data_IF_101224859493
#
_entry.id   IF_101224859493
#
_cell.length_a   1.000
_cell.length_b   1.000
_cell.length_c   1.000
_cell.angle_alpha   90.00
_cell.angle_beta   90.00
_cell.angle_gamma   90.00
#
_symmetry.space_group_name_H-M   'P 1'
#
loop_
_entity.id
_entity.type
_entity.pdbx_description
1 polymer ?
#
# COMPACT_ATOMS: atom_id res chain seq x y z
N UNK A 1 5.55 7.68 8.36
CA UNK A 1 5.82 6.70 9.12
C UNK A 1 5.32 6.34 10.67
N UNK A 2 4.81 5.02 10.40
CA UNK A 2 4.18 4.82 11.79
C UNK A 2 4.82 4.46 12.71
N UNK A 3 5.00 5.51 14.20
CA UNK A 3 5.74 4.59 14.85
C UNK A 3 5.21 3.32 15.59
N UNK A 4 5.57 1.64 15.14
CA UNK A 4 5.75 1.14 16.13
C UNK A 4 5.92 1.62 17.67
N UNK A 5 4.93 2.31 18.13
CA UNK A 5 5.01 2.31 19.62
C UNK A 5 5.35 1.20 20.09
N UNK A 6 6.48 1.39 21.06
CA UNK A 6 6.51 0.58 22.18
C UNK A 6 6.45 0.73 23.29
N UNK A 7 4.56 1.12 23.26
CA UNK A 7 3.87 1.03 24.68
C UNK A 7 3.52 -0.04 24.51
N UNK A 8 3.98 -0.99 26.11
CA UNK A 8 3.50 -2.05 26.24
C UNK A 8 2.56 -2.66 25.96
N UNK A 9 2.20 -3.01 24.88
CA UNK A 9 1.12 -4.09 24.33
C UNK A 9 1.40 -5.45 24.25
N UNK A 10 0.41 -6.15 24.49
CA UNK A 10 0.69 -7.70 24.62
C UNK A 10 0.91 -8.42 22.92
N UNK A 11 1.77 -9.43 23.00
CA UNK A 11 2.54 -9.42 21.45
C UNK A 11 0.74 -9.50 20.80
N UNK A 12 0.81 -8.90 19.60
CA UNK A 12 -0.48 -9.12 18.88
C UNK A 12 -0.67 -10.47 17.66
N UNK A 13 -1.60 -11.02 18.18
CA UNK A 13 -1.76 -12.50 17.86
C UNK A 13 -1.94 -13.23 16.34
N UNK A 14 -2.73 -13.83 15.69
CA UNK A 14 -3.00 -14.40 14.42
C UNK A 14 -4.24 -13.46 14.18
N UNK A 15 -5.29 -13.75 15.69
CA UNK A 15 -6.33 -13.19 15.84
C UNK A 15 -6.74 -11.66 15.28
N UNK A 16 -5.41 -11.11 16.27
CA UNK A 16 -5.81 -9.75 15.73
C UNK A 16 -5.21 -9.29 14.90
N UNK A 17 -3.96 -9.50 13.78
CA UNK A 17 -3.74 -9.32 12.95
C UNK A 17 -4.63 -9.54 11.53
N UNK A 18 -6.12 -10.42 11.80
CA UNK A 18 -7.10 -10.13 11.10
C UNK A 18 -8.23 -9.55 11.65
N UNK A 19 -8.63 -9.30 12.73
CA UNK A 19 -9.56 -8.62 13.13
C UNK A 19 -8.75 -7.23 12.71
N UNK A 20 -7.74 -6.63 12.66
CA UNK A 20 -7.08 -5.63 12.30
C UNK A 20 -7.14 -4.95 10.31
N UNK A 21 -6.56 -6.36 10.10
CA UNK A 21 -6.72 -6.07 8.67
C UNK A 21 -8.41 -5.89 8.08
N UNK A 22 -9.43 -7.18 8.83
CA UNK A 22 -10.98 -6.76 8.33
C UNK A 22 -11.80 -5.33 8.92
N UNK A 23 -11.34 -4.88 10.36
CA UNK A 23 -11.43 -3.33 10.31
C UNK A 23 -10.69 -1.98 9.48
N UNK A 24 -9.65 -2.00 9.19
CA UNK A 24 -9.09 -1.27 8.37
C UNK A 24 -9.40 -1.31 6.49
N UNK A 25 -10.02 -2.80 6.43
CA UNK A 25 -10.57 -2.89 4.98
C UNK A 25 -11.74 -2.16 5.34
N UNK A 26 -12.57 -2.67 5.95
CA UNK A 26 -13.82 -1.58 6.27
C UNK A 26 -14.20 -0.16 6.52
N UNK A 27 -13.33 -0.02 7.26
CA UNK A 27 -13.51 1.72 7.30
C UNK A 27 -12.43 2.18 6.50
N UNK A 28 -11.54 1.79 5.64
CA UNK A 28 -11.34 2.41 4.12
C UNK A 28 -12.35 2.50 3.17
N UNK A 29 -12.93 1.06 3.19
CA UNK A 29 -13.79 0.99 1.94
C UNK A 29 -15.43 1.89 2.03
N UNK A 30 -15.80 2.16 3.51
CA UNK A 30 -16.85 2.92 3.74
C UNK A 30 -16.46 4.24 3.37
N UNK A 31 -15.20 4.85 4.12
CA UNK A 31 -14.76 6.04 3.57
C UNK A 31 -14.50 6.88 2.26
N UNK A 32 -14.35 5.68 1.26
CA UNK A 32 -14.94 5.89 0.11
C UNK A 32 -15.88 5.87 -0.54
N UNK A 33 -17.01 5.04 -0.52
CA UNK A 33 -18.68 5.21 -0.42
C UNK A 33 -18.58 6.75 -0.11
N UNK A 34 -18.82 6.74 1.03
CA UNK A 34 -19.17 7.43 1.33
C UNK A 34 -18.75 9.81 0.28
N UNK A 35 -17.58 9.19 0.15
CA UNK A 35 -16.79 10.05 -0.71
C UNK A 35 -17.60 9.86 -2.40
N UNK A 36 -17.98 8.97 -2.56
CA UNK A 36 -18.43 8.55 -3.91
C UNK A 36 -20.39 9.19 -3.47
N UNK A 37 -20.82 9.12 -2.44
CA UNK A 37 -22.14 9.11 -2.26
C UNK A 37 -22.34 10.86 -2.49
N UNK A 38 -21.45 11.40 -1.91
CA UNK A 38 -21.15 12.78 -1.82
C UNK A 38 -21.50 13.93 -3.27
N UNK A 39 -20.79 12.57 -4.13
CA UNK A 39 -20.24 13.13 -5.45
C UNK A 39 -22.21 13.34 -6.34
N UNK A 40 -23.11 12.68 -5.71
CA UNK A 40 -24.52 12.84 -6.32
C UNK A 40 -24.51 11.93 -7.67
N UNK A 41 -24.01 11.06 -7.62
CA UNK A 41 -24.04 10.25 -9.22
C UNK A 41 -25.12 9.56 -9.12
N UNK A 42 -25.81 9.43 -10.74
CA UNK A 42 -26.91 8.38 -10.84
C UNK A 42 -26.38 7.10 -10.72
N UNK A 43 -27.46 6.33 -9.82
CA UNK A 43 -27.44 4.87 -9.46
C UNK A 43 -26.58 3.86 -10.41
N UNK A 44 -26.65 4.17 -12.16
CA UNK A 44 -25.83 3.58 -13.40
C UNK A 44 -24.31 3.75 -12.46
N UNK A 45 -23.79 5.33 -12.49
CA UNK A 45 -22.03 5.75 -12.07
C UNK A 45 -21.83 4.90 -10.89
N UNK A 46 -22.62 5.15 -10.11
CA UNK A 46 -22.43 4.63 -8.35
C UNK A 46 -21.87 2.95 -8.60
N UNK A 47 -22.64 2.31 -9.15
CA UNK A 47 -22.52 0.64 -9.53
C UNK A 47 -21.35 0.48 -10.21
N UNK A 48 -20.74 1.36 -10.84
CA UNK A 48 -19.45 1.14 -11.53
C UNK A 48 -18.28 1.31 -10.48
N UNK A 49 -18.42 2.60 -9.56
CA UNK A 49 -17.47 2.91 -8.50
C UNK A 49 -17.28 1.73 -8.10
N UNK A 50 -18.72 0.99 -7.41
CA UNK A 50 -19.06 -0.34 -6.39
C UNK A 50 -17.83 -1.12 -6.88
N UNK A 51 -17.90 -1.27 -8.29
CA UNK A 51 -17.53 -2.48 -8.96
C UNK A 51 -15.92 -2.50 -9.37
N UNK A 52 -15.37 -0.96 -8.70
CA UNK A 52 -13.83 -0.60 -8.74
C UNK A 52 -13.43 -1.14 -7.64
N UNK A 53 -14.39 -0.64 -6.19
CA UNK A 53 -14.14 -1.56 -5.05
C UNK A 53 -14.31 -2.78 -4.11
N UNK A 54 -14.63 -3.75 -5.33
CA UNK A 54 -14.95 -5.18 -5.34
C UNK A 54 -16.17 -5.26 -4.64
N UNK A 55 -17.17 -4.50 -4.45
CA UNK A 55 -18.44 -4.31 -3.57
C UNK A 55 -19.39 -5.03 -4.93
N UNK A 56 -19.22 -5.37 -5.85
CA UNK A 56 -19.67 -6.02 -7.21
C UNK A 56 -18.32 -6.43 -8.15
N UNK A 57 -19.30 -7.71 -8.71
CA UNK A 57 -18.29 -8.51 -9.68
C UNK A 57 -17.86 -7.63 -10.82
N UNK A 58 -16.93 -7.66 -11.42
CA UNK A 58 -16.52 -7.33 -12.84
C UNK A 58 -15.42 -8.32 -13.29
N UNK A 59 -15.87 -7.67 -14.79
CA UNK A 59 -14.79 -8.70 -15.80
C UNK A 59 -13.57 -8.02 -15.98
N UNK A 60 -12.27 -9.16 -15.59
CA UNK A 60 -11.11 -9.40 -16.19
C UNK A 60 -9.82 -8.95 -14.82
N UNK A 61 -8.72 -8.30 -14.89
CA UNK A 61 -8.16 -9.11 -13.44
C UNK A 61 -8.36 -8.48 -12.11
N UNK A 62 -7.51 -8.86 -11.24
CA UNK A 62 -7.63 -8.06 -9.66
C UNK A 62 -7.16 -6.74 -10.02
N UNK A 63 -8.34 -5.58 -10.05
CA UNK A 63 -7.21 -4.18 -9.28
C UNK A 63 -7.26 -3.92 -8.42
N UNK A 64 -6.00 -3.11 -7.94
CA UNK A 64 -5.67 -2.47 -6.91
C UNK A 64 -6.42 -1.98 -5.85
N UNK A 65 -7.61 -1.51 -6.97
CA UNK A 65 -8.54 -0.95 -5.99
C UNK A 65 -9.75 -1.57 -5.42
N UNK A 66 -10.03 -3.08 -5.65
CA UNK A 66 -10.73 -4.38 -5.51
C UNK A 66 -10.41 -4.49 -3.81
N UNK A 67 -11.21 -3.82 -2.68
CA UNK A 67 -10.50 -3.64 -1.55
C UNK A 67 -10.88 -5.23 -0.82
N UNK A 68 -12.42 -6.19 -1.65
CA UNK A 68 -12.26 -7.49 -0.74
C UNK A 68 -10.93 -8.63 -1.87
N UNK A 69 -10.95 -7.94 -2.73
CA UNK A 69 -9.50 -9.06 -3.25
C UNK A 69 -8.39 -8.26 -2.38
N UNK A 70 -8.28 -7.16 -1.91
CA UNK A 70 -6.97 -6.81 -1.29
C UNK A 70 -6.99 -7.58 0.12
N UNK A 71 -8.56 -7.36 1.07
CA UNK A 71 -8.66 -7.87 2.51
C UNK A 71 -8.56 -9.35 2.27
N UNK A 72 -8.80 -10.18 0.89
CA UNK A 72 -8.56 -11.43 0.75
C UNK A 72 -6.69 -11.72 0.68
N UNK A 73 -6.24 -10.87 0.00
CA UNK A 73 -4.88 -11.15 -0.05
C UNK A 73 -3.86 -10.77 0.82
N UNK A 74 -4.28 -10.51 2.43
CA UNK A 74 -3.72 -9.76 3.55
C UNK A 74 -3.70 -10.58 4.07
N UNK A 75 -5.21 -11.62 4.27
CA UNK A 75 -5.78 -13.14 4.73
C UNK A 75 -4.63 -13.91 4.35
N UNK A 76 -4.43 -14.31 3.46
CA UNK A 76 -3.55 -15.51 2.25
C UNK A 76 -2.50 -15.16 3.03
N UNK A 77 -2.04 -13.88 2.79
CA UNK A 77 -0.81 -13.58 3.65
C UNK A 77 0.21 -13.84 4.60
N UNK A 78 -0.84 -13.47 5.54
CA UNK A 78 -1.18 -13.68 7.22
C UNK A 78 -0.80 -14.86 7.00
N UNK A 79 -1.48 -16.36 6.50
CA UNK A 79 -1.19 -17.24 6.27
C UNK A 79 -0.13 -17.93 6.41
N UNK A 80 0.41 -17.26 5.30
CA UNK A 80 1.57 -18.16 4.48
C UNK A 80 2.36 -17.99 5.34
N UNK A 81 2.78 -16.24 5.29
CA UNK A 81 3.92 -16.16 6.95
C UNK A 81 4.09 -16.44 7.76
N UNK A 82 2.83 -17.17 8.03
CA UNK A 82 2.53 -17.50 9.79
C UNK A 82 3.01 -19.02 9.69
N UNK A 83 2.81 -19.70 8.63
CA UNK A 83 3.38 -20.98 7.91
C UNK A 83 4.99 -21.24 7.71
N UNK A 84 5.36 -20.34 6.76
CA UNK A 84 6.65 -20.27 6.64
C UNK A 84 7.73 -19.92 7.73
N UNK A 85 7.09 -19.01 8.93
CA UNK A 85 7.73 -18.99 9.78
C UNK A 85 8.01 -20.26 10.88
N UNK A 86 6.61 -20.94 10.89
CA UNK A 86 6.65 -22.48 12.02
C UNK A 86 7.58 -23.58 11.06
N UNK A 87 7.21 -23.24 9.92
CA UNK A 87 8.57 -24.96 8.59
C UNK A 87 9.90 -23.72 9.30
N UNK A 88 10.55 -22.75 9.05
CA UNK A 88 11.94 -22.50 9.56
C UNK A 88 12.34 -21.41 10.78
N UNK A 89 11.76 -21.81 11.90
CA UNK A 89 11.84 -21.05 13.28
C UNK A 89 13.41 -20.70 13.69
N UNK A 90 14.52 -20.86 12.69
CA UNK A 90 15.94 -20.41 13.19
C UNK A 90 15.99 -18.84 12.40
N UNK A 91 14.75 -18.62 10.99
CA UNK A 91 14.98 -18.08 10.05
C UNK A 91 14.65 -16.42 10.80
N UNK A 92 15.84 -15.47 10.84
CA UNK A 92 15.55 -14.06 11.55
C UNK A 92 14.56 -13.45 10.33
N UNK A 93 13.66 -12.83 10.61
CA UNK A 93 12.97 -11.57 9.84
C UNK A 93 13.23 -10.16 9.84
N UNK A 94 13.20 -9.24 8.28
CA UNK A 94 13.66 -8.30 8.38
C UNK A 94 12.41 -7.09 7.77
N UNK A 95 12.32 -5.86 8.17
CA UNK A 95 11.59 -4.85 7.69
C UNK A 95 12.31 -3.87 6.73
N UNK A 96 11.88 -4.25 5.72
CA UNK A 96 12.75 -2.76 4.47
C UNK A 96 11.51 -1.99 4.23
N UNK A 97 11.70 -0.78 4.24
CA UNK A 97 11.09 0.20 3.70
C UNK A 97 12.07 0.99 2.68
N UNK A 98 11.41 1.61 1.85
CA UNK A 98 12.33 2.02 0.39
C UNK A 98 11.42 3.35 -0.02
N UNK A 99 11.69 3.84 0.05
CA UNK A 99 11.12 5.53 -1.22
C UNK A 99 11.67 5.94 -1.79
N UNK A 100 11.39 6.55 -2.79
CA UNK A 100 12.02 7.63 -3.69
C UNK A 100 11.24 8.31 -4.62
N UNK A 101 11.68 9.53 -4.81
CA UNK A 101 11.36 10.73 -5.34
C UNK A 101 10.63 10.68 -6.62
N UNK A 102 11.31 10.03 -6.97
CA UNK A 102 10.95 9.44 -8.56
C UNK A 102 9.94 9.25 -8.76
N UNK A 103 9.17 8.18 -8.08
CA UNK A 103 8.37 7.42 -8.21
C UNK A 103 7.05 7.95 -7.40
N UNK A 104 6.86 9.47 -7.07
CA UNK A 104 5.80 10.50 -6.86
C UNK A 104 4.98 10.88 -8.02
N UNK A 105 3.52 10.60 -7.45
CA UNK A 105 2.50 10.42 -8.32
C UNK A 105 2.08 11.96 -8.01
N UNK A 106 1.48 13.01 -9.32
CA UNK A 106 0.53 14.21 -8.93
C UNK A 106 -0.53 14.02 -8.32
N UNK A 107 -0.95 14.73 -8.05
CA UNK A 107 -3.04 14.89 -7.51
C UNK A 107 -3.52 14.62 -8.78
N UNK A 108 -3.26 15.79 -9.97
CA UNK A 108 -3.75 16.33 -11.21
C UNK A 108 -3.72 14.70 -12.13
N UNK A 109 -2.36 13.88 -12.15
CA UNK A 109 -3.22 13.10 -12.51
C UNK A 109 -2.20 12.29 -12.21
N UNK A 110 -2.56 10.70 -11.41
CA UNK A 110 -2.37 9.68 -10.41
C UNK A 110 -1.31 8.60 -11.62
N UNK A 111 -0.42 8.81 -11.99
CA UNK A 111 0.19 8.06 -12.93
C UNK A 111 1.27 7.07 -12.53
N UNK A 112 0.52 5.84 -12.04
CA UNK A 112 1.84 4.69 -11.10
C UNK A 112 3.19 4.12 -11.91
N UNK A 113 4.47 4.47 -11.80
CA UNK A 113 5.14 4.48 -12.50
C UNK A 113 5.94 2.31 -11.53
N UNK A 114 4.71 1.87 -11.37
CA UNK A 114 4.98 0.71 -10.23
C UNK A 114 6.22 -0.53 -10.80
N UNK A 115 6.27 -0.57 -12.49
CA UNK A 115 6.94 -1.40 -12.87
C UNK A 115 8.65 -1.37 -12.49
N UNK A 116 8.52 0.38 -12.52
CA UNK A 116 10.08 0.69 -11.97
C UNK A 116 10.48 0.63 -11.22
N UNK A 117 9.58 0.88 -10.01
CA UNK A 117 9.91 0.63 -8.52
C UNK A 117 10.08 -0.10 -7.91
N UNK A 118 9.40 -1.20 -8.17
CA UNK A 118 9.46 -2.77 -8.60
C UNK A 118 10.37 -3.28 -8.62
N UNK A 119 11.16 -2.89 -10.17
CA UNK A 119 12.26 -3.34 -10.04
C UNK A 119 13.83 -2.81 -9.57
N UNK A 120 13.26 -1.36 -9.44
CA UNK A 120 14.46 -0.87 -8.32
C UNK A 120 14.82 -1.65 -6.75
N UNK A 121 13.45 -1.52 -6.27
CA UNK A 121 13.66 -2.57 -5.23
C UNK A 121 13.62 -3.99 -5.28
N UNK A 122 13.68 -4.76 -6.56
CA UNK A 122 14.35 -6.21 -6.63
C UNK A 122 15.73 -6.16 -6.56
N UNK A 123 16.16 -5.27 -7.34
CA UNK A 123 17.52 -4.59 -7.65
C UNK A 123 18.36 -4.68 -6.15
N UNK A 124 17.32 -3.49 -5.17
CA UNK A 124 18.36 -3.14 -4.11
C UNK A 124 17.98 -4.73 -3.51
N UNK A 125 16.88 -5.61 -3.10
CA UNK A 125 16.68 -6.35 -2.00
C UNK A 125 18.08 -7.69 -2.44
N UNK A 126 18.12 -8.18 -3.75
CA UNK A 126 18.94 -9.06 -4.59
C UNK A 126 20.40 -8.61 -4.42
N UNK A 127 21.17 -7.23 -4.12
CA UNK A 127 21.93 -6.94 -3.73
C UNK A 127 22.61 -7.53 -1.92
N UNK A 128 21.30 -7.51 -1.04
CA UNK A 128 21.08 -7.82 0.16
C UNK A 128 20.97 -9.87 0.20
N UNK A 129 20.48 -10.04 -1.13
CA UNK A 129 20.86 -11.63 -1.56
C UNK A 129 22.47 -12.10 -1.54
N UNK A 130 22.67 -11.33 -2.54
CA UNK A 130 24.10 -11.61 -3.62
C UNK A 130 25.49 -11.40 -2.12
N UNK A 131 25.28 -10.37 -1.65
CA UNK A 131 26.20 -10.02 -0.58
C UNK A 131 26.03 -10.17 0.50
N UNK A 132 25.04 -10.17 1.24
CA UNK A 132 24.76 -10.17 2.62
C UNK A 132 24.46 -11.76 3.21
N UNK A 133 23.91 -12.62 2.39
CA UNK A 133 23.40 -13.79 2.47
C UNK A 133 21.92 -13.71 2.45
N UNK A 134 21.07 -12.75 2.27
CA UNK A 134 19.46 -12.41 2.50
C UNK A 134 19.16 -13.91 1.69
N UNK A 135 17.90 -14.41 2.34
CA UNK A 135 17.54 -15.58 1.94
C UNK A 135 16.30 -14.67 0.43
N UNK A 136 15.43 -14.51 0.91
CA UNK A 136 14.44 -14.02 -0.18
C UNK A 136 13.60 -12.72 0.75
N UNK A 137 12.19 -12.26 0.30
CA UNK A 137 11.57 -11.50 0.58
C UNK A 137 10.25 -11.31 -0.07
N UNK A 138 9.34 -10.57 0.23
CA UNK A 138 8.27 -10.42 -0.33
C UNK A 138 7.97 -8.76 0.19
N UNK A 139 7.43 -8.49 -1.09
CA UNK A 139 7.83 -6.53 -1.11
C UNK A 139 6.31 -6.19 -1.51
N UNK A 140 5.57 -5.31 -0.74
CA UNK A 140 4.13 -4.48 -1.00
C UNK A 140 4.43 -3.05 -1.91
N UNK A 141 4.22 -2.71 -2.63
CA UNK A 141 3.79 -1.31 -2.94
C UNK A 141 2.79 -0.71 -2.55
N UNK A 142 2.88 0.66 -1.64
CA UNK A 142 1.96 0.93 -0.52
C UNK A 142 1.49 2.64 -1.15
N UNK A 143 0.72 3.27 -1.93
CA UNK A 143 0.71 4.57 -1.94
C UNK A 143 -0.02 4.94 -0.70
N UNK A 144 1.05 6.54 -0.20
CA UNK A 144 0.42 7.14 0.70
C UNK A 144 0.72 8.65 0.34
N UNK A 145 -0.64 9.27 0.67
CA UNK A 145 -0.98 10.51 0.57
C UNK A 145 -0.19 11.61 1.40
N UNK A 146 0.51 12.43 0.82
CA UNK A 146 1.03 13.42 2.14
C UNK A 146 0.03 15.12 1.66
N UNK A 147 -0.67 15.52 2.40
CA UNK A 147 -1.36 16.33 2.37
C UNK A 147 -0.83 17.75 2.37
N UNK A 148 0.28 18.11 2.72
CA UNK A 148 0.97 19.21 2.92
C UNK A 148 2.55 19.00 2.64
N UNK A 149 3.09 18.04 1.55
CA UNK A 149 4.54 18.31 1.13
C UNK A 149 5.12 19.81 1.30
N UNK A 150 6.27 19.46 1.86
CA UNK A 150 7.49 20.79 1.99
C UNK A 150 7.61 22.14 0.54
N UNK A 151 7.78 20.97 -0.11
CA UNK A 151 7.75 22.55 -1.96
C UNK A 151 6.63 22.78 -2.29
N UNK A 152 5.41 23.14 -1.03
CA UNK A 152 3.96 23.13 -2.15
C UNK A 152 3.41 23.10 -3.00
N UNK A 153 4.04 21.42 -3.77
CA UNK A 153 3.55 20.82 -4.56
C UNK A 153 2.82 20.40 -4.09
N UNK A 154 0.89 20.76 -4.02
CA UNK A 154 0.26 20.06 -3.13
C UNK A 154 -0.27 18.85 -3.60
N UNK A 155 -0.60 17.89 -3.26
CA UNK A 155 -1.12 16.38 -3.64
C UNK A 155 -0.09 15.32 -4.26
N UNK A 156 0.95 15.49 -3.71
CA UNK A 156 1.77 14.64 -4.31
C UNK A 156 1.37 13.27 -3.39
N UNK A 157 1.58 11.79 -3.92
CA UNK A 157 1.41 10.73 -3.81
C UNK A 157 2.62 9.81 -3.73
N UNK A 158 3.76 10.72 -2.49
CA UNK A 158 4.78 8.94 -2.47
C UNK A 158 4.28 7.47 -2.58
N UNK A 159 4.45 7.05 -3.28
CA UNK A 159 4.92 5.23 -3.40
C UNK A 159 6.13 4.45 -2.63
N UNK A 160 6.03 4.18 -1.46
CA UNK A 160 7.01 3.70 -0.96
C UNK A 160 6.95 2.17 -0.91
N UNK A 161 7.82 1.03 -0.87
CA UNK A 161 7.89 -0.45 -0.35
C UNK A 161 8.16 -0.42 0.58
N UNK A 162 7.38 -1.71 1.12
CA UNK A 162 7.21 -1.61 2.05
C UNK A 162 7.69 -3.69 1.80
N UNK A 163 8.84 -4.34 2.23
CA UNK A 163 9.24 -5.58 2.36
C UNK A 163 9.75 -6.29 3.82
N UNK A 164 8.97 -7.63 3.83
CA UNK A 164 8.87 -8.50 4.40
C UNK A 164 10.26 -9.42 4.12
N UNK A 165 11.31 -9.50 4.95
CA UNK A 165 12.78 -10.31 3.96
C UNK A 165 12.86 -11.23 5.38
N UNK A 166 13.69 -12.43 5.25
CA UNK A 166 14.15 -13.36 5.71
C UNK A 166 15.65 -13.77 5.49
N UNK A 167 16.52 -14.21 6.72
CA UNK A 167 17.63 -14.91 6.03
C UNK A 167 18.02 -16.07 7.38
N UNK A 168 19.30 -16.77 7.39
CA UNK A 168 19.80 -17.38 8.30
C UNK A 168 20.36 -17.05 9.63
N UNK A 169 21.02 -17.40 10.34
CA UNK A 169 21.26 -17.14 11.60
C UNK A 169 22.77 -15.67 11.24
N UNK A 170 23.76 -16.13 9.99
CA UNK A 170 24.59 -15.46 9.81
C UNK A 170 24.50 -14.04 9.35
N UNK A 171 23.49 -13.44 8.91
CA UNK A 171 22.91 -12.30 8.19
C UNK A 171 23.46 -11.16 9.17
N UNK A 172 24.40 -10.54 8.70
CA UNK A 172 25.76 -9.30 9.01
C UNK A 172 24.25 -7.76 8.43
N UNK A 173 23.47 -7.50 9.31
CA UNK A 173 22.63 -6.17 9.47
C UNK A 173 23.40 -5.24 9.49
N UNK A 174 24.20 -5.37 10.39
CA UNK A 174 25.12 -3.61 10.06
C UNK A 174 25.38 -3.50 8.63
N UNK A 175 26.53 -4.63 8.23
CA UNK A 175 26.97 -5.02 7.02
C UNK A 175 25.76 -4.84 5.70
N UNK A 176 24.66 -4.96 6.20
CA UNK A 176 23.69 -5.19 5.12
C UNK A 176 22.88 -3.16 5.28
N UNK A 177 23.03 -2.85 6.67
CA UNK A 177 22.98 -1.10 6.49
C UNK A 177 23.97 -0.11 5.71
N UNK A 178 24.88 -0.86 5.81
CA UNK A 178 25.99 -0.03 5.50
C UNK A 178 25.65 -0.17 3.71
N UNK A 179 26.04 -1.08 3.03
CA UNK A 179 25.36 -1.22 1.92
C UNK A 179 24.29 -0.72 1.32
N UNK A 180 23.45 -0.57 2.05
CA UNK A 180 22.22 -0.08 1.53
C UNK A 180 22.23 1.75 1.77
N UNK A 181 23.30 1.93 2.72
CA UNK A 181 23.40 3.79 3.12
C UNK A 181 24.18 4.29 1.59
N UNK A 182 25.17 3.51 0.94
CA UNK A 182 25.65 3.93 -0.26
C UNK A 182 24.76 3.88 -1.47
N UNK A 183 23.78 3.11 -1.44
CA UNK A 183 22.96 3.27 -2.31
C UNK A 183 22.46 4.64 -2.75
N UNK A 184 23.49 6.03 -3.21
CA UNK A 184 23.53 7.25 -3.70
C UNK A 184 21.71 7.53 -4.59
N UNK A 185 21.41 6.75 -5.29
CA UNK A 185 20.29 6.55 -6.46
C UNK A 185 18.95 6.83 -5.60
N UNK A 186 18.86 6.08 -4.27
CA UNK A 186 17.46 6.39 -3.79
C UNK A 186 17.44 7.49 -3.03
N UNK A 187 16.76 8.92 -3.22
CA UNK A 187 16.68 9.92 -2.66
C UNK A 187 15.42 10.18 -2.19
N UNK A 188 15.31 11.09 -1.31
CA UNK A 188 14.25 11.74 -0.77
C UNK A 188 14.26 13.11 0.06
N UNK A 189 13.28 14.14 -0.96
CA UNK A 189 13.44 15.37 -0.24
C UNK A 189 12.35 15.49 1.04
N UNK A 190 11.48 14.09 1.47
CA UNK A 190 10.51 14.37 2.61
C UNK A 190 11.22 14.29 3.61
N UNK A 191 12.23 14.17 4.36
CA UNK A 191 12.97 13.98 5.15
C UNK A 191 13.30 12.97 5.73
N UNK A 192 13.10 11.67 4.73
CA UNK A 192 12.45 10.13 5.30
C UNK A 192 13.83 9.82 4.73
N UNK A 193 14.73 9.06 5.42
CA UNK A 193 15.65 7.73 5.39
C UNK A 193 14.89 7.33 4.32
N UNK A 194 15.53 7.27 2.86
CA UNK A 194 15.06 6.39 1.57
C UNK A 194 14.97 4.82 1.44
N UNK A 195 15.99 4.13 2.09
CA UNK A 195 16.18 2.41 2.38
C UNK A 195 16.66 2.65 4.27
N UNK A 196 15.35 2.29 4.68
CA UNK A 196 15.43 1.51 5.97
C UNK A 196 15.33 -0.33 6.52
N UNK A 197 16.41 -0.70 6.74
CA UNK A 197 16.14 -1.98 7.04
C UNK A 197 16.09 -2.14 8.74
N UNK A 198 15.19 -2.92 9.40
CA UNK A 198 15.15 -3.61 10.82
C UNK A 198 14.95 -4.80 10.98
N UNK A 199 15.58 -5.51 11.98
CA UNK A 199 14.99 -6.62 12.26
C UNK A 199 13.70 -6.43 13.06
N UNK A 200 13.11 -7.91 12.98
CA UNK A 200 11.63 -8.05 13.25
C UNK A 200 12.05 -9.07 14.85
N UNK A 201 11.87 -8.54 15.77
CA UNK A 201 12.07 -9.29 16.87
C UNK A 201 10.41 -9.76 17.35
N UNK A 202 10.59 -10.67 17.98
CA UNK A 202 8.73 -11.01 18.85
C UNK A 202 8.54 -10.01 19.68
N UNK A 203 9.16 -8.71 20.38
CA UNK A 203 8.66 -7.82 21.07
C UNK A 203 8.10 -6.61 20.19
N UNK A 204 8.30 -7.10 18.75
CA UNK A 204 7.56 -6.29 17.88
C UNK A 204 6.11 -6.80 17.15
N UNK A 205 5.97 -8.38 17.66
CA UNK A 205 4.50 -9.06 17.54
C UNK A 205 4.99 -9.91 16.57
N UNK A 206 3.58 -11.01 16.49
CA UNK A 206 3.90 -12.33 15.64
C UNK A 206 3.98 -11.85 14.22
N UNK A 207 4.49 -13.11 13.43
CA UNK A 207 4.73 -12.60 11.68
C UNK A 207 3.82 -12.38 10.97
N UNK A 208 2.67 -13.02 11.88
CA UNK A 208 1.04 -12.47 11.45
C UNK A 208 0.62 -11.01 11.29
N UNK A 209 1.66 -10.62 12.24
CA UNK A 209 1.22 -8.35 12.45
C UNK A 209 2.03 -7.86 11.73
N UNK A 210 3.52 -8.41 11.54
CA UNK A 210 4.30 -7.96 9.88
C UNK A 210 3.61 -8.16 8.91
N UNK A 211 3.02 -9.57 8.39
CA UNK A 211 2.28 -9.44 7.27
C UNK A 211 1.26 -9.07 7.45
N UNK A 212 0.14 -8.35 8.01
CA UNK A 212 -0.78 -7.65 8.21
C UNK A 212 -0.41 -5.93 7.73
N UNK A 213 0.61 -5.98 8.61
CA UNK A 213 1.25 -4.68 8.33
C UNK A 213 2.01 -4.20 7.05
N UNK A 214 2.39 -5.19 6.32
CA UNK A 214 2.94 -5.57 4.66
C UNK A 214 1.34 -4.97 4.17
N UNK A 215 0.30 -5.30 4.52
CA UNK A 215 -0.78 -5.60 3.66
C UNK A 215 -2.06 -4.65 3.98
N UNK A 216 -1.64 -3.84 4.75
CA UNK A 216 -2.97 -2.55 5.40
C UNK A 216 -3.45 -1.84 4.09
N UNK A 217 -4.64 -1.04 4.11
CA UNK A 217 -4.96 -0.42 3.49
C UNK A 217 -4.35 0.71 3.66
N UNK A 218 -4.24 2.18 2.78
CA UNK A 218 -3.91 3.28 3.30
C UNK A 218 -4.88 4.40 3.59
N UNK A 219 -5.45 4.33 4.68
CA UNK A 219 -6.61 4.61 5.75
C UNK A 219 -6.16 5.86 6.10
N UNK A 220 -4.83 6.25 6.04
CA UNK A 220 -4.23 7.29 6.87
C UNK A 220 -3.50 8.14 6.15
N UNK A 221 -3.94 9.56 6.17
CA UNK A 221 -3.38 10.18 5.00
C UNK A 221 -2.25 10.67 6.41
N UNK A 222 -0.97 11.46 5.67
CA UNK A 222 0.40 11.97 6.47
C UNK A 222 0.22 13.63 5.81
N UNK A 223 0.70 14.31 7.08
CA UNK A 223 1.35 15.85 7.10
C UNK A 223 2.67 15.90 7.41
N UNK A 224 3.61 16.33 6.66
CA UNK A 224 5.12 16.88 6.89
C UNK A 224 5.08 17.97 8.17
N UNK A 225 5.42 17.76 9.21
CA UNK A 225 5.70 19.05 9.87
C UNK A 225 7.57 19.42 10.03
N UNK A 226 7.70 20.49 9.39
CA UNK A 226 8.78 20.88 9.67
C UNK A 226 8.94 20.48 11.40
N UNK A 227 10.41 21.03 11.39
CA UNK A 227 10.84 20.40 12.78
C UNK A 227 11.89 21.70 13.29
N UNK A 228 12.33 21.76 14.46
CA UNK A 228 13.37 23.07 14.85
C UNK A 228 14.53 23.23 13.85
N UNK A 229 15.30 22.26 13.55
CA UNK A 229 16.27 21.87 12.54
C UNK A 229 16.23 22.04 11.09
N UNK A 230 14.84 22.25 11.10
CA UNK A 230 14.58 22.16 9.28
C UNK A 230 14.34 20.88 8.76
N UNK A 231 14.58 20.26 9.35
CA UNK A 231 13.76 18.65 8.97
C UNK A 231 12.56 19.10 9.10
N UNK A 232 12.24 17.74 7.96
CA UNK A 232 10.86 17.25 8.03
C UNK A 232 10.15 15.44 9.12
N UNK A 233 9.38 15.92 9.48
CA UNK A 233 8.58 14.60 10.16
C UNK A 233 7.52 14.56 10.14
N UNK A 234 7.17 12.72 9.24
CA UNK A 234 5.73 12.19 9.09
C UNK A 234 4.87 12.67 10.09
N UNK A 235 3.62 12.99 10.35
CA UNK A 235 2.67 13.00 11.21
C UNK A 235 1.73 12.08 10.47
N UNK A 236 0.73 11.28 11.17
CA UNK A 236 -0.90 10.97 11.15
C UNK A 236 -1.24 12.38 11.36
N UNK A 237 -2.71 12.49 9.78
CA UNK A 237 -3.64 13.11 10.86
C UNK A 237 -4.79 12.92 11.08
N UNK A 238 -5.24 13.76 12.35
CA UNK A 238 -6.91 13.37 13.09
C UNK A 238 -7.82 13.41 12.03
N UNK A 239 -7.95 14.00 10.92
CA UNK A 239 -8.96 13.82 10.01
C UNK A 239 -8.85 13.19 9.04
N UNK A 240 -7.72 12.04 9.06
CA UNK A 240 -7.62 10.91 7.56
C UNK A 240 -7.60 11.69 6.51
N UNK A 241 -8.06 10.94 5.57
CA UNK A 241 -8.43 11.80 4.32
C UNK A 241 -9.13 12.77 3.58
N UNK A 242 -9.17 14.27 2.99
CA UNK A 242 -10.14 14.36 2.65
C UNK A 242 -10.79 13.72 1.32
N UNK A 243 -11.78 13.97 0.77
CA UNK A 243 -12.99 13.23 -0.52
C UNK A 243 -12.54 12.97 -1.22
N UNK A 244 -11.99 13.98 -2.12
CA UNK A 244 -11.46 14.27 -3.08
C UNK A 244 -9.85 13.50 -3.18
N UNK A 245 -9.46 13.95 -2.26
CA UNK A 245 -7.52 12.96 -2.25
C UNK A 245 -8.69 11.06 -2.27
N UNK A 246 -9.28 10.95 -1.57
CA UNK A 246 -10.35 9.35 -1.75
C UNK A 246 -10.50 8.61 -2.63
N UNK A 247 -11.29 9.99 -3.90
CA UNK A 247 -11.33 8.92 -5.42
C UNK A 247 -10.40 9.34 -6.30
N UNK A 248 -9.26 10.50 -5.59
CA UNK A 248 -8.45 10.15 -6.17
C UNK A 248 -7.15 8.90 -6.05
N UNK A 249 -7.32 8.71 -4.73
CA UNK A 249 -6.55 7.51 -4.56
C UNK A 249 -7.16 6.29 -5.39
N UNK A 250 -8.38 5.98 -5.24
CA UNK A 250 -9.21 5.34 -5.94
C UNK A 250 -8.85 4.82 -7.46
N UNK A 251 -8.75 6.37 -7.44
CA UNK A 251 -8.22 6.57 -9.70
C UNK A 251 -7.14 5.74 -9.78
N UNK A 252 -5.94 6.28 -9.07
CA UNK A 252 -4.77 5.92 -8.77
C UNK A 252 -4.81 4.17 -9.08
N UNK A 253 -5.32 3.53 -7.93
CA UNK A 253 -5.34 2.69 -7.72
C UNK A 253 -6.09 1.28 -8.82
N UNK A 254 -7.27 1.98 -9.22
CA UNK A 254 -8.11 1.53 -10.24
C UNK A 254 -7.20 1.23 -11.59
N UNK A 255 -6.45 2.16 -12.14
CA UNK A 255 -5.89 2.15 -12.89
C UNK A 255 -4.41 0.56 -13.35
N UNK A 256 -4.27 0.01 -12.22
CA UNK A 256 -3.35 -1.06 -11.94
C UNK A 256 -4.15 -2.41 -11.41
N UNK A 257 -3.31 -3.63 -12.11
CA UNK A 257 -3.28 -4.28 -11.05
C UNK A 257 -2.94 -4.90 -9.72
N UNK A 258 -3.74 -5.67 -8.99
CA UNK A 258 -3.35 -5.78 -7.77
C UNK A 258 -1.83 -6.83 -7.83
N UNK A 259 -1.40 -7.67 -8.21
CA UNK A 259 -0.55 -8.32 -8.80
C UNK A 259 0.42 -7.58 -9.04
N UNK A 260 0.63 -6.30 -9.47
CA UNK A 260 1.71 -5.42 -10.08
C UNK A 260 2.28 -4.60 -8.93
N UNK A 261 1.34 -4.28 -7.41
CA UNK A 261 1.70 -3.91 -6.23
C UNK A 261 2.23 -4.91 -5.35
N UNK A 262 2.45 -6.12 -5.85
CA UNK A 262 3.23 -7.34 -5.06
C UNK A 262 4.30 -8.17 -5.35
N UNK A 263 5.48 -7.86 -5.27
CA UNK A 263 7.27 -9.10 -5.81
C UNK A 263 7.52 -9.36 -4.92
N UNK A 264 8.28 -10.29 -5.18
CA UNK A 264 9.07 -11.34 -4.45
C UNK A 264 10.62 -11.50 -5.11
N UNK A 265 11.29 -11.76 -4.30
CA UNK A 265 12.70 -11.62 -4.64
C UNK A 265 13.15 -13.63 -3.83
N UNK A 266 14.08 -13.82 -4.91
CA UNK A 266 14.45 -15.53 -4.55
C UNK A 266 13.15 -16.08 -4.28
N UNK A 267 13.23 -16.51 -2.51
CA UNK A 267 12.31 -17.68 -2.08
C UNK A 267 11.38 -16.97 -1.80
N UNK A 268 11.13 -15.99 -2.05
CA UNK A 268 9.66 -14.94 -1.54
C UNK A 268 8.66 -15.76 -2.72
N UNK A 269 9.08 -16.30 -3.78
CA UNK A 269 8.17 -16.82 -4.91
C UNK A 269 7.24 -17.94 -4.21
N UNK A 270 8.04 -18.42 -3.33
CA UNK A 270 7.21 -19.36 -2.62
C UNK A 270 6.02 -19.21 -1.83
N UNK A 271 5.74 -17.49 -1.05
CA UNK A 271 4.62 -16.57 -0.83
C UNK A 271 3.89 -16.36 -2.01
N UNK A 272 4.08 -15.75 -2.45
CA UNK A 272 4.22 -14.70 -3.51
C UNK A 272 3.17 -15.08 -4.58
N UNK A 273 3.61 -17.03 -5.12
CA UNK A 273 2.65 -17.45 -6.26
C UNK A 273 1.81 -18.08 -5.50
N UNK A 274 1.56 -19.00 -4.32
CA UNK A 274 0.32 -19.13 -4.19
C UNK A 274 -0.67 -18.08 -3.22
N UNK A 275 0.12 -16.87 -3.03
CA UNK A 275 -1.00 -16.13 -2.39
C UNK A 275 -1.69 -15.42 -3.57
N UNK A 276 -1.12 -15.19 -4.61
CA UNK A 276 -1.72 -14.38 -6.13
C UNK A 276 -2.80 -15.35 -6.64
N UNK A 277 -2.82 -16.72 -6.26
CA UNK A 277 -3.26 -17.87 -6.67
C UNK A 277 -4.78 -18.18 -6.28
N UNK A 278 -4.08 -18.33 -4.64
CA UNK A 278 -5.93 -17.92 -3.75
C UNK A 278 -6.38 -16.75 -3.69
N UNK A 279 -6.22 -15.90 -4.18
CA UNK A 279 -6.70 -14.80 -3.82
C UNK A 279 -7.77 -14.69 -5.46
N UNK A 280 -7.09 -15.06 -6.30
CA UNK A 280 -7.99 -14.93 -7.48
C UNK A 280 -9.02 -15.92 -7.77
N UNK A 281 -8.63 -17.53 -6.99
CA UNK A 281 -9.44 -18.63 -6.61
C UNK A 281 -10.94 -17.77 -5.75
N UNK A 282 -10.72 -17.65 -4.90
CA UNK A 282 -11.38 -16.60 -3.36
C UNK A 282 -12.25 -15.34 -4.08
N UNK A 283 -11.47 -14.73 -5.12
CA UNK A 283 -12.56 -13.57 -5.90
C UNK A 283 -13.64 -13.95 -6.55
N UNK A 284 -13.12 -15.09 -7.34
CA UNK A 284 -14.14 -16.18 -8.10
C UNK A 284 -15.16 -16.83 -7.80
N UNK A 285 -15.01 -17.00 -6.89
CA UNK A 285 -16.07 -17.89 -5.71
C UNK A 285 -16.80 -16.95 -4.86
N UNK A 286 -16.45 -15.76 -4.80
CA UNK A 286 -17.41 -14.53 -3.93
C UNK A 286 -18.63 -14.40 -4.64
N UNK A 287 -18.84 -14.34 -6.21
CA UNK A 287 -19.87 -13.69 -6.70
C UNK A 287 -20.17 -14.43 -7.39
N UNK A 288 -20.58 -15.57 -7.94
CA UNK A 288 -20.99 -16.74 -8.80
C UNK A 288 -22.38 -16.39 -9.69
N UNK A 289 -23.28 -15.60 -8.86
CA UNK A 289 -24.19 -15.91 -9.57
C UNK A 289 -24.65 -13.97 -10.12
N UNK A 290 -23.83 -13.57 -9.60
CA UNK A 290 -23.83 -11.90 -10.01
C UNK A 290 -23.51 -11.25 -11.61
N UNK A 291 -24.44 -10.12 -12.46
CA UNK A 291 -24.02 -10.13 -13.54
C UNK A 291 -22.40 -8.89 -13.32
N UNK A 292 -21.80 -9.48 -13.89
CA UNK A 292 -20.46 -8.88 -14.29
C UNK A 292 -20.15 -7.56 -14.80
N UNK A 293 -20.09 -6.39 -14.30
CA UNK A 293 -19.16 -5.04 -14.39
C UNK A 293 -18.10 -5.07 -15.70
N UNK A 294 -17.98 -4.07 -16.67
CA UNK A 294 -17.11 -4.51 -17.69
C UNK A 294 -16.51 -2.68 -16.77
N UNK A 295 -15.25 -3.04 -16.55
CA UNK A 295 -14.43 -2.02 -15.94
C UNK A 295 -12.91 -1.20 -16.56
N UNK A 296 -13.56 -1.67 -17.91
CA UNK A 296 -12.34 -1.27 -19.37
C UNK A 296 -12.24 0.52 -19.47
N UNK A 297 -13.51 0.76 -19.39
CA UNK A 297 -13.55 2.56 -19.03
C UNK A 297 -13.26 3.24 -18.40
N UNK A 298 -12.95 2.36 -16.99
CA UNK A 298 -12.96 3.37 -15.87
C UNK A 298 -12.16 4.81 -15.69
N UNK A 299 -10.77 4.99 -16.85
CA UNK A 299 -9.69 5.78 -16.59
C UNK A 299 -11.25 6.71 -17.57
N UNK A 300 -12.25 6.79 -17.96
CA UNK A 300 -13.00 7.46 -18.72
C UNK A 300 -14.25 7.75 -17.71
N UNK A 301 -14.26 7.26 -16.75
CA UNK A 301 -15.43 7.27 -15.74
C UNK A 301 -14.73 8.74 -14.86
N UNK A 302 -13.62 8.13 -14.21
CA UNK A 302 -13.21 8.78 -13.56
C UNK A 302 -13.17 10.40 -14.38
N UNK A 303 -12.03 10.61 -15.59
CA UNK A 303 -11.99 11.96 -15.98
C UNK A 303 -13.48 12.68 -16.46
N UNK A 304 -14.73 11.77 -16.54
CA UNK A 304 -15.94 12.59 -16.35
C UNK A 304 -16.01 12.98 -15.21
N UNK A 305 -16.22 12.24 -14.06
CA UNK A 305 -15.84 12.53 -12.63
C UNK A 305 -15.80 13.72 -12.18
N UNK A 306 -14.77 14.01 -12.67
CA UNK A 306 -13.54 15.31 -12.27
C UNK A 306 -13.81 16.30 -13.51
N UNK A 307 -14.44 16.31 -14.41
CA UNK A 307 -14.83 17.64 -15.50
C UNK A 307 -16.18 17.45 -14.90
N UNK A 308 -17.26 16.85 -14.11
CA UNK A 308 -18.40 17.60 -13.14
C UNK A 308 -18.22 17.55 -12.25
N UNK A 309 -17.07 17.25 -11.57
CA UNK A 309 -17.11 17.77 -9.98
C UNK A 309 -16.26 19.33 -10.09
N UNK A 310 -15.75 19.89 -11.12
CA UNK A 310 -14.74 21.37 -11.31
C UNK A 310 -15.83 22.08 -11.79
N UNK A 311 -16.94 21.88 -12.23
CA UNK A 311 -17.78 22.74 -12.95
C UNK A 311 -18.63 22.95 -11.72
N UNK A 312 -18.67 22.38 -10.69
CA UNK A 312 -19.42 22.53 -9.14
C UNK A 312 -18.44 23.31 -8.40
N UNK A 313 -17.02 22.85 -8.59
CA UNK A 313 -15.98 23.71 -7.42
C UNK A 313 -15.81 24.84 -7.67
N UNK A 314 -15.65 25.30 -8.91
CA UNK A 314 -15.72 26.71 -9.91
C UNK A 314 -16.90 27.54 -9.56
N UNK A 315 -17.73 26.99 -9.64
CA UNK A 315 -19.62 27.86 -9.08
C UNK A 315 -19.13 27.91 -7.20
N UNK A 316 -18.67 26.91 -6.87
CA UNK A 316 -18.47 27.53 -5.09
C UNK A 316 -17.38 28.62 -5.14
N UNK A 317 -16.24 28.37 -5.66
CA UNK A 317 -15.19 29.17 -4.89
C UNK A 317 -15.71 30.87 -6.13
N UNK A 318 -17.04 31.63 -6.54
CA UNK A 318 -16.89 32.12 -7.48
C UNK A 318 -18.39 33.05 -6.34
N UNK A 319 -18.66 32.12 -5.46
CA UNK A 319 -19.76 32.97 -4.19
C UNK A 319 -19.17 33.07 -3.55
N UNK A 320 -17.84 33.05 -2.97
CA UNK A 320 -16.77 33.34 -1.77
C UNK A 320 -16.00 34.75 -2.21
N UNK A 321 -15.91 35.06 -3.68
CA UNK A 321 -15.17 36.30 -3.97
C UNK A 321 -16.35 37.42 -4.05
#
# INVERSE_FOLDING_TARGET
MSKFSSKNHAPRTLRDARIYLKRNSKAYRESITDAIEAQNLTNKRQKKFEALLGLRPYAGKLLASDMEAKAEMGRQLISLVASHHQQFPKQRFFFLTMLSDEFRASKKEPVLWLKRLVRKSDKTIRLLCDEHGLIGGIGIVEPVFVLNPPDKREGEYPFHVHALLWAGEDFDLKAAKGTLGEQSHWVSTLGLDPIRIKELTEARGHPSWWAYYLSKNPVDAVNMVEQPNGSFKVRKTLEGYRPDAKLRLLEGLSQSYLQDFIFAVKDGKFIRDPLMRRTREARKLAHPDQKRVDVSKRATWFRSLWKDSRAEHDKRWQTFN
#
